data_IF_360513022601
#
_entry.id   IF_360513022601
#
_cell.length_a   1.000
_cell.length_b   1.000
_cell.length_c   1.000
_cell.angle_alpha   90.00
_cell.angle_beta   90.00
_cell.angle_gamma   90.00
#
_symmetry.space_group_name_H-M   'P 1'
#
loop_
_entity.id
_entity.type
_entity.pdbx_description
1 polymer ?
#
# COMPACT_ATOMS: atom_id res chain seq x y z
N UNK A 1 -22.06 19.38 -4.43
CA UNK A 1 -22.43 18.36 -4.62
C UNK A 1 -21.05 18.12 -5.94
N UNK A 2 -19.83 17.30 -5.86
CA UNK A 2 -18.51 17.74 -6.31
C UNK A 2 -18.84 16.79 -7.58
N UNK A 3 -20.26 16.22 -8.34
CA UNK A 3 -20.40 16.18 -9.55
C UNK A 3 -19.73 16.80 -10.58
N UNK A 4 -19.95 17.74 -10.59
CA UNK A 4 -19.36 19.01 -11.85
C UNK A 4 -18.15 18.99 -11.55
N UNK A 5 -16.90 18.83 -10.23
CA UNK A 5 -15.77 19.60 -10.33
C UNK A 5 -14.76 18.07 -10.13
N UNK A 6 -15.37 17.03 -10.21
CA UNK A 6 -14.62 15.76 -10.17
C UNK A 6 -14.50 14.57 -9.65
N UNK A 7 -14.90 13.47 -10.19
CA UNK A 7 -15.10 12.46 -9.42
C UNK A 7 -13.48 11.46 -9.19
N UNK A 8 -12.30 11.81 -9.58
CA UNK A 8 -11.29 11.42 -9.28
C UNK A 8 -10.13 12.84 -9.28
N UNK A 9 -8.64 12.56 -8.85
CA UNK A 9 -7.95 13.08 -9.02
C UNK A 9 -7.66 14.21 -7.54
N UNK A 10 -7.62 15.59 -7.28
CA UNK A 10 -6.93 16.57 -6.34
C UNK A 10 -8.42 16.89 -6.17
N UNK A 11 -9.62 16.77 -6.40
CA UNK A 11 -10.66 17.24 -5.78
C UNK A 11 -11.03 15.90 -4.92
N UNK A 12 -11.19 14.76 -4.82
CA UNK A 12 -11.07 14.41 -4.01
C UNK A 12 -10.13 13.87 -2.80
N UNK A 13 -8.99 14.38 -3.17
CA UNK A 13 -7.86 14.47 -2.34
C UNK A 13 -8.31 15.71 -1.48
N UNK A 14 -8.61 17.07 -1.98
CA UNK A 14 -8.82 17.71 -0.71
C UNK A 14 -9.98 17.12 -0.03
N UNK A 15 -11.03 16.55 -0.78
CA UNK A 15 -12.25 15.62 0.05
C UNK A 15 -11.53 15.13 1.32
N UNK A 16 -10.31 14.15 0.69
CA UNK A 16 -9.79 13.36 2.07
C UNK A 16 -9.27 14.02 3.09
N UNK A 17 -8.60 15.18 3.06
CA UNK A 17 -7.85 15.85 3.87
C UNK A 17 -9.20 16.42 5.06
N UNK A 18 -10.49 16.88 4.03
CA UNK A 18 -11.49 17.33 5.39
C UNK A 18 -12.05 16.21 6.45
N UNK A 19 -12.40 14.60 5.61
CA UNK A 19 -12.80 13.33 5.88
C UNK A 19 -11.95 13.05 7.32
N UNK A 20 -10.56 13.46 6.98
CA UNK A 20 -9.27 12.98 7.93
C UNK A 20 -9.78 13.67 9.24
N UNK A 21 -9.60 15.51 9.12
CA UNK A 21 -10.09 16.08 10.06
C UNK A 21 -11.40 16.13 10.55
N UNK A 22 -12.15 16.05 10.24
CA UNK A 22 -13.79 15.70 10.80
C UNK A 22 -13.60 14.44 11.70
N UNK A 23 -12.73 13.23 11.31
CA UNK A 23 -12.54 12.09 12.07
C UNK A 23 -11.44 12.39 13.36
N UNK A 24 -10.76 13.42 13.22
CA UNK A 24 -9.53 13.84 14.20
C UNK A 24 -10.77 14.74 15.21
N UNK A 25 -11.46 15.61 14.58
CA UNK A 25 -12.47 16.13 15.68
C UNK A 25 -13.38 15.46 16.15
N UNK A 26 -13.80 14.26 15.71
CA UNK A 26 -15.05 13.19 16.63
C UNK A 26 -14.32 12.61 17.30
N UNK A 27 -12.98 11.95 17.31
CA UNK A 27 -12.08 11.33 18.03
C UNK A 27 -11.83 12.57 19.48
N UNK A 28 -11.58 13.61 19.22
CA UNK A 28 -11.16 15.00 20.37
C UNK A 28 -12.10 14.59 21.20
N UNK A 29 -13.79 14.99 20.30
CA UNK A 29 -15.05 15.35 21.13
C UNK A 29 -15.09 13.73 21.95
N UNK A 30 -15.16 12.90 21.91
CA UNK A 30 -15.16 11.59 22.24
C UNK A 30 -14.16 11.19 23.14
N UNK A 31 -12.85 11.95 23.31
CA UNK A 31 -12.12 12.04 24.27
C UNK A 31 -11.21 10.25 24.09
N UNK A 32 -11.40 10.17 22.63
CA UNK A 32 -11.07 8.75 22.55
C UNK A 32 -9.98 8.66 21.12
N UNK A 33 -9.20 7.71 20.72
CA UNK A 33 -8.32 7.62 19.29
C UNK A 33 -9.12 7.34 18.74
N UNK A 34 -8.80 7.56 17.33
CA UNK A 34 -9.60 7.61 15.73
C UNK A 34 -9.83 5.84 15.90
N UNK A 35 -8.34 4.97 15.95
CA UNK A 35 -9.08 3.72 15.83
C UNK A 35 -9.53 2.89 17.01
N UNK A 36 -10.11 3.37 17.71
CA UNK A 36 -11.13 2.85 19.17
C UNK A 36 -12.47 3.18 18.24
N UNK A 37 -13.16 4.27 17.70
CA UNK A 37 -14.01 4.97 17.49
C UNK A 37 -14.01 4.18 15.32
N UNK A 38 -13.58 2.59 15.13
CA UNK A 38 -14.00 1.98 14.13
C UNK A 38 -14.85 0.69 14.45
N UNK A 39 -15.11 0.17 15.49
CA UNK A 39 -16.22 -0.02 15.96
C UNK A 39 -16.04 -2.21 16.58
N UNK A 40 -14.50 -2.16 15.90
CA UNK A 40 -13.97 -3.06 16.23
C UNK A 40 -13.21 -3.36 17.28
N UNK A 41 -12.61 -4.77 18.00
CA UNK A 41 -11.65 -4.83 19.02
C UNK A 41 -10.50 -4.90 18.02
N UNK A 42 -9.93 -2.94 17.92
CA UNK A 42 -8.73 -3.56 16.76
C UNK A 42 -7.32 -4.23 17.66
N UNK A 43 -6.44 -4.23 16.29
CA UNK A 43 -5.09 -5.18 17.05
C UNK A 43 -4.44 -4.03 17.86
N UNK A 44 -3.49 -4.79 18.77
CA UNK A 44 -2.48 -3.92 19.72
C UNK A 44 -1.60 -3.55 19.16
N UNK A 45 -0.83 -3.93 18.01
CA UNK A 45 0.09 -3.69 17.31
C UNK A 45 -0.15 -4.18 15.74
N UNK A 46 0.79 -3.73 14.85
CA UNK A 46 0.08 -4.31 13.26
C UNK A 46 1.83 -4.05 12.84
N UNK A 47 2.35 -5.40 12.09
CA UNK A 47 3.56 -4.99 11.46
C UNK A 47 3.74 -3.98 10.80
N UNK A 48 4.93 -3.86 10.64
CA UNK A 48 5.68 -2.90 9.27
C UNK A 48 5.88 -3.77 8.09
N UNK A 49 5.75 -3.32 7.14
CA UNK A 49 6.64 -3.51 5.79
C UNK A 49 7.21 -2.00 5.11
N UNK A 50 8.63 -1.89 4.81
CA UNK A 50 8.74 -0.83 4.31
C UNK A 50 9.44 -0.60 2.80
N UNK A 51 8.60 0.68 2.42
CA UNK A 51 9.05 0.78 0.95
C UNK A 51 10.67 1.46 1.06
N UNK A 52 11.51 1.08 0.10
CA UNK A 52 12.83 1.78 -0.20
C UNK A 52 13.34 1.14 -1.41
N UNK A 53 14.56 1.42 -1.75
CA UNK A 53 15.66 0.45 -2.01
C UNK A 53 16.47 -0.52 -1.34
N UNK A 54 17.40 -0.79 -2.05
CA UNK A 54 18.48 -1.77 -0.94
C UNK A 54 18.77 -1.18 0.48
N UNK A 55 19.06 -0.29 0.17
CA UNK A 55 20.30 0.75 1.20
C UNK A 55 18.88 0.49 2.65
N UNK A 56 17.62 1.09 2.31
CA UNK A 56 16.54 1.16 3.45
C UNK A 56 15.99 -0.29 3.54
N UNK A 57 16.87 -1.35 3.00
CA UNK A 57 16.11 -2.65 3.57
C UNK A 57 17.04 -2.46 4.77
N UNK A 58 18.78 -2.64 4.53
CA UNK A 58 19.15 -2.88 5.62
C UNK A 58 18.98 -1.77 7.03
N UNK A 59 18.51 -0.92 6.64
CA UNK A 59 18.13 -0.18 8.17
C UNK A 59 16.90 -0.59 8.47
N UNK A 60 16.09 -1.24 7.79
CA UNK A 60 14.68 -2.09 8.12
C UNK A 60 15.09 -3.25 9.28
N UNK A 61 16.29 -3.90 8.76
CA UNK A 61 16.45 -5.20 9.21
C UNK A 61 16.97 -4.54 10.71
N UNK A 62 17.83 -4.21 10.54
CA UNK A 62 18.30 -2.80 12.23
C UNK A 62 17.25 -2.85 13.07
N UNK A 63 15.90 -2.62 12.91
CA UNK A 63 14.94 -1.99 13.19
C UNK A 63 13.67 -2.86 13.44
N UNK A 64 14.36 -4.37 12.98
CA UNK A 64 13.44 -5.19 13.48
C UNK A 64 12.27 -5.57 12.26
N UNK A 65 12.52 -4.80 10.99
CA UNK A 65 11.13 -4.99 10.09
C UNK A 65 11.40 -6.68 9.49
N UNK A 66 10.67 -7.68 8.99
CA UNK A 66 10.17 -8.17 8.43
C UNK A 66 9.81 -8.23 6.86
N UNK A 67 9.42 -7.05 6.18
CA UNK A 67 8.67 -7.06 5.67
C UNK A 67 9.14 -5.92 4.32
N UNK A 68 9.29 -6.21 3.43
CA UNK A 68 10.16 -5.22 2.53
C UNK A 68 9.80 -4.88 1.31
N UNK A 69 9.35 -3.83 0.61
CA UNK A 69 9.07 -3.31 -0.80
C UNK A 69 9.98 -2.30 -1.43
N UNK A 70 10.53 -3.22 -2.49
CA UNK A 70 11.70 -2.35 -3.23
C UNK A 70 10.98 -1.57 -4.10
N UNK A 71 11.50 -0.74 -4.63
CA UNK A 71 10.96 0.26 -5.75
C UNK A 71 12.35 -0.13 -6.39
N UNK A 72 11.59 -0.29 -7.78
CA UNK A 72 11.94 -0.90 -8.91
C UNK A 72 12.36 0.53 -10.09
N UNK A 73 13.68 0.85 -10.40
CA UNK A 73 13.52 1.75 -11.22
C UNK A 73 13.71 1.72 -12.52
N UNK A 74 14.20 0.40 -12.93
CA UNK A 74 13.97 0.16 -14.66
C UNK A 74 12.14 -0.34 -14.71
N UNK A 75 12.52 -0.08 -16.33
CA UNK A 75 10.77 -0.08 -17.00
C UNK A 75 11.09 -0.50 -18.20
N UNK A 76 9.80 -0.94 -19.12
CA UNK A 76 9.60 -1.43 -20.22
C UNK A 76 10.82 -0.35 -21.37
N UNK A 77 11.16 0.15 -21.01
CA UNK A 77 12.32 1.15 -22.35
C UNK A 77 13.57 0.99 -22.11
N UNK A 78 14.09 0.63 -20.72
CA UNK A 78 15.13 0.03 -20.68
C UNK A 78 15.61 -1.61 -21.20
N UNK A 79 14.81 -2.28 -21.77
CA UNK A 79 14.94 -3.26 -22.48
C UNK A 79 15.69 -4.02 -21.62
N UNK A 80 16.34 -5.34 -22.21
CA UNK A 80 16.78 -6.34 -21.89
C UNK A 80 18.29 -5.98 -20.33
N UNK A 81 18.96 -4.77 -20.63
CA UNK A 81 19.75 -4.32 -19.81
C UNK A 81 18.91 -3.90 -18.30
N UNK A 82 17.53 -3.48 -18.40
CA UNK A 82 16.97 -2.93 -17.39
C UNK A 82 16.11 -3.87 -16.69
N UNK A 83 16.12 -5.04 -17.42
CA UNK A 83 15.20 -6.19 -16.54
C UNK A 83 16.48 -7.37 -15.69
N UNK A 84 17.66 -7.04 -16.40
CA UNK A 84 18.79 -7.73 -16.20
C UNK A 84 19.17 -7.20 -14.26
N UNK A 85 19.02 -5.81 -14.51
CA UNK A 85 19.35 -5.21 -13.33
C UNK A 85 17.97 -5.08 -12.29
N UNK A 86 16.94 -4.94 -12.40
CA UNK A 86 15.73 -5.58 -11.56
C UNK A 86 15.84 -6.85 -11.00
N UNK A 87 16.31 -8.19 -12.04
CA UNK A 87 16.31 -9.21 -11.62
C UNK A 87 17.65 -9.49 -10.44
N UNK A 88 18.38 -8.89 -10.63
CA UNK A 88 19.86 -8.26 -10.08
C UNK A 88 19.57 -7.58 -8.42
N UNK A 89 18.90 -6.76 -8.52
CA UNK A 89 18.80 -5.97 -7.65
C UNK A 89 17.82 -6.77 -6.57
N UNK A 90 16.69 -7.37 -6.77
CA UNK A 90 15.61 -8.50 -6.39
C UNK A 90 16.31 -9.27 -5.90
N UNK A 91 17.40 -10.21 -6.33
CA UNK A 91 17.80 -11.19 -5.96
C UNK A 91 18.32 -11.17 -4.76
N UNK A 92 19.92 -10.04 -5.07
CA UNK A 92 20.70 -9.63 -3.96
C UNK A 92 19.70 -9.55 -2.17
N UNK A 93 18.22 -8.63 -2.48
CA UNK A 93 17.89 -8.15 -1.12
C UNK A 93 17.15 -9.16 -1.03
N UNK A 94 16.50 -10.72 -1.93
CA UNK A 94 16.54 -11.88 -1.37
C UNK A 94 17.56 -12.29 -0.48
N UNK A 95 18.72 -12.49 -0.61
CA UNK A 95 19.72 -13.08 -0.37
C UNK A 95 19.94 -12.16 1.02
N UNK A 96 19.95 -11.05 0.98
CA UNK A 96 20.13 -10.25 2.22
C UNK A 96 18.53 -10.71 3.23
N UNK A 97 17.97 -10.51 2.91
CA UNK A 97 16.45 -10.90 4.18
C UNK A 97 16.64 -12.13 4.36
N UNK A 98 16.92 -13.12 3.32
CA UNK A 98 16.44 -14.14 3.50
C UNK A 98 14.78 -14.85 3.23
N UNK A 99 14.85 -16.30 3.48
CA UNK A 99 13.78 -16.94 2.86
C UNK A 99 12.36 -16.40 3.59
N UNK A 100 12.64 -16.37 4.99
CA UNK A 100 11.04 -16.12 5.64
C UNK A 100 10.81 -14.86 5.63
N UNK A 101 11.45 -13.88 4.91
CA UNK A 101 10.75 -12.31 5.09
C UNK A 101 10.39 -12.12 3.70
N UNK A 102 9.08 -11.29 3.56
CA UNK A 102 8.16 -11.06 2.57
C UNK A 102 8.89 -10.27 1.86
N UNK A 103 9.20 -10.21 0.41
CA UNK A 103 9.97 -9.13 -0.54
C UNK A 103 8.48 -8.69 -1.19
N UNK A 104 8.17 -7.61 -1.92
CA UNK A 104 7.45 -6.78 -2.71
C UNK A 104 8.47 -6.35 -3.63
N UNK A 105 7.65 -5.77 -4.71
CA UNK A 105 8.16 -4.76 -5.70
C UNK A 105 7.14 -4.18 -5.97
N UNK A 106 7.92 -2.33 -6.33
CA UNK A 106 6.82 -1.44 -6.35
C UNK A 106 7.38 -0.95 -7.71
N UNK A 107 6.04 -0.86 -8.76
CA UNK A 107 6.88 -1.05 -10.69
C UNK A 107 6.29 0.62 -10.93
N UNK A 108 5.40 1.28 -9.91
CA UNK A 108 5.43 2.66 -10.42
C UNK A 108 5.05 2.92 -11.85
N UNK A 109 4.35 1.86 -12.37
CA UNK A 109 3.26 1.66 -13.96
C UNK A 109 4.64 2.05 -14.91
N UNK A 110 6.11 1.87 -14.64
CA UNK A 110 7.02 1.68 -15.52
C UNK A 110 7.07 0.64 -16.17
N UNK A 111 6.79 -0.67 -15.70
CA UNK A 111 6.85 -1.56 -16.99
C UNK A 111 6.03 -1.63 -17.72
N UNK A 112 4.31 -0.77 -17.54
CA UNK A 112 3.27 -0.34 -18.54
C UNK A 112 3.16 -1.60 -19.82
N UNK A 113 3.49 -3.01 -19.78
CA UNK A 113 3.21 -3.61 -20.58
C UNK A 113 2.88 -4.88 -20.60
N UNK A 114 2.00 -5.57 -21.17
CA UNK A 114 1.35 -6.90 -20.30
C UNK A 114 2.72 -8.43 -20.14
N UNK A 115 2.90 -8.23 -21.47
CA UNK A 115 4.26 -8.94 -22.04
C UNK A 115 5.84 -8.44 -21.32
N UNK A 116 5.85 -7.72 -21.20
CA UNK A 116 6.76 -7.23 -20.66
C UNK A 116 6.51 -7.64 -18.77
N UNK A 117 5.82 -7.82 -18.45
CA UNK A 117 5.00 -7.78 -16.93
C UNK A 117 5.47 -9.49 -16.29
N UNK A 118 4.56 -10.31 -17.86
CA UNK A 118 4.58 -11.69 -17.55
C UNK A 118 5.51 -12.43 -17.72
N UNK A 119 6.78 -11.60 -18.19
CA UNK A 119 8.37 -11.90 -18.72
C UNK A 119 9.15 -11.56 -17.36
N UNK A 120 9.07 -10.79 -16.55
CA UNK A 120 9.39 -9.91 -15.49
C UNK A 120 9.08 -11.05 -14.35
N UNK A 121 7.40 -11.80 -14.14
CA UNK A 121 7.11 -11.89 -13.02
C UNK A 121 7.90 -13.54 -13.38
N UNK A 122 8.10 -14.39 -14.31
CA UNK A 122 8.54 -15.66 -14.77
C UNK A 122 10.16 -15.43 -13.97
N UNK A 123 11.11 -14.42 -14.27
CA UNK A 123 12.31 -14.09 -14.09
C UNK A 123 12.64 -13.87 -12.61
N UNK A 124 11.26 -13.50 -11.82
CA UNK A 124 11.44 -13.34 -10.41
C UNK A 124 10.94 -14.15 -9.71
N UNK A 125 10.35 -15.55 -10.40
CA UNK A 125 9.93 -16.98 -9.50
C UNK A 125 11.01 -16.93 -8.05
N UNK A 126 12.44 -16.96 -8.78
CA UNK A 126 13.62 -17.06 -7.37
C UNK A 126 13.39 -16.22 -6.57
N UNK A 127 12.99 -15.26 -6.42
CA UNK A 127 12.78 -14.09 -5.25
C UNK A 127 11.59 -14.32 -4.43
N UNK A 128 10.44 -15.06 -4.98
CA UNK A 128 9.43 -15.63 -3.86
C UNK A 128 8.88 -14.38 -3.78
N UNK A 129 8.35 -13.42 -4.28
CA UNK A 129 7.68 -12.09 -4.50
C UNK A 129 6.29 -11.89 -3.83
N UNK A 130 5.84 -11.14 -2.53
CA UNK A 130 4.81 -11.60 -1.96
C UNK A 130 3.84 -10.49 -3.07
N UNK A 131 3.82 -9.28 -3.31
CA UNK A 131 3.24 -9.18 -4.75
C UNK A 131 4.15 -7.92 -5.68
N UNK A 132 3.82 -8.05 -7.00
CA UNK A 132 3.75 -7.04 -8.06
C UNK A 132 3.00 -6.00 -7.90
N UNK A 133 3.56 -4.30 -7.37
CA UNK A 133 2.56 -3.41 -7.42
C UNK A 133 2.68 -2.46 -8.61
N UNK A 134 1.44 -1.74 -8.76
CA UNK A 134 1.31 -1.15 -10.31
C UNK A 134 2.70 -1.35 -11.46
N UNK A 135 2.13 -2.62 -11.84
CA UNK A 135 3.49 -3.02 -13.18
C UNK A 135 2.93 -2.12 -14.00
N UNK A 136 1.59 -1.90 -14.19
CA UNK A 136 0.56 -1.03 -15.53
C UNK A 136 0.45 0.46 -15.36
N UNK A 137 -0.52 1.22 -16.07
CA UNK A 137 -1.03 2.55 -15.61
C UNK A 137 -2.44 2.10 -15.15
N UNK A 138 -2.51 2.71 -14.00
CA UNK A 138 -3.72 2.26 -12.93
C UNK A 138 -4.92 2.29 -13.55
N UNK A 139 -5.39 2.90 -15.32
CA UNK A 139 -6.36 3.20 -16.13
C UNK A 139 -6.04 1.76 -16.84
N UNK A 140 -5.23 1.11 -16.98
CA UNK A 140 -5.17 -0.23 -17.82
C UNK A 140 -5.91 -1.85 -17.18
N UNK A 141 -7.15 -1.35 -16.61
CA UNK A 141 -8.29 -2.75 -16.21
C UNK A 141 -8.01 -3.60 -16.99
N UNK A 142 -8.19 -3.88 -18.17
CA UNK A 142 -7.96 -5.20 -18.58
C UNK A 142 -6.07 -5.77 -19.07
N UNK A 143 -5.29 -4.54 -18.92
CA UNK A 143 -4.06 -5.40 -18.72
C UNK A 143 -3.57 -6.16 -17.49
N UNK A 144 -4.49 -5.39 -16.12
CA UNK A 144 -4.38 -6.08 -14.88
C UNK A 144 -4.67 -7.11 -14.87
N UNK A 145 -6.24 -7.30 -15.26
CA UNK A 145 -7.08 -8.37 -16.08
C UNK A 145 -6.36 -9.98 -16.48
N UNK A 146 -5.36 -9.67 -17.15
CA UNK A 146 -4.54 -10.70 -17.77
C UNK A 146 -3.80 -11.01 -16.96
N UNK A 147 -2.98 -10.05 -16.48
CA UNK A 147 -1.94 -10.30 -15.92
C UNK A 147 -2.53 -11.12 -14.21
N UNK A 148 -3.17 -10.88 -13.58
CA UNK A 148 -4.23 -11.53 -12.18
C UNK A 148 -4.55 -13.10 -13.09
N UNK A 149 -5.11 -13.30 -14.35
CA UNK A 149 -5.38 -14.47 -14.72
C UNK A 149 -4.11 -15.39 -15.32
N UNK A 150 -2.83 -14.77 -15.36
CA UNK A 150 -1.60 -15.49 -15.99
C UNK A 150 -0.41 -15.78 -14.85
N UNK A 151 -0.63 -14.66 -13.64
CA UNK A 151 0.79 -15.18 -12.94
C UNK A 151 0.23 -15.81 -11.64
N UNK A 152 0.20 -16.73 -11.68
CA UNK A 152 -0.36 -17.69 -10.44
C UNK A 152 1.17 -17.78 -9.15
N UNK A 153 2.18 -16.84 -9.11
CA UNK A 153 3.56 -17.35 -8.62
C UNK A 153 3.25 -16.10 -7.64
N UNK A 154 2.76 -14.84 -8.27
CA UNK A 154 2.79 -14.05 -7.13
C UNK A 154 1.72 -13.38 -7.28
N UNK A 155 1.14 -12.30 -6.36
CA UNK A 155 -0.02 -11.62 -6.19
C UNK A 155 0.11 -9.58 -7.13
N UNK A 156 -0.68 -9.16 -7.75
CA UNK A 156 -0.97 -8.34 -8.24
C UNK A 156 -1.48 -7.26 -7.45
N UNK A 157 -0.88 -6.21 -6.96
CA UNK A 157 -1.25 -5.58 -5.88
C UNK A 157 -1.70 -4.12 -7.16
N UNK A 158 -2.69 -3.27 -6.60
CA UNK A 158 -3.10 -1.64 -7.30
C UNK A 158 -3.72 -1.37 -6.09
N UNK A 159 -4.17 0.56 -6.46
CA UNK A 159 -5.16 1.00 -5.93
C UNK A 159 -4.79 2.42 -5.51
N UNK A 160 -3.37 2.26 -5.32
CA UNK A 160 -3.03 3.93 -4.43
C UNK A 160 -3.27 5.36 -5.54
N UNK A 161 -3.61 4.64 -6.42
CA UNK A 161 -4.28 5.84 -7.81
C UNK A 161 -5.51 5.96 -7.84
N UNK A 162 -6.12 5.03 -7.41
CA UNK A 162 -7.69 4.79 -7.47
C UNK A 162 -8.59 5.14 -6.58
N UNK A 163 -9.47 6.09 -6.62
CA UNK A 163 -10.69 6.91 -6.09
C UNK A 163 -11.98 6.36 -5.74
N UNK A 164 -11.97 6.47 -4.55
CA UNK A 164 -13.20 6.19 -3.81
C UNK A 164 -14.01 4.45 -4.20
N UNK A 165 -14.91 3.91 -3.21
CA UNK A 165 -15.59 2.89 -3.38
C UNK A 165 -15.35 2.62 -5.11
N UNK A 166 -16.64 3.41 -6.16
CA UNK A 166 -16.46 3.33 -7.54
C UNK A 166 -15.49 2.72 -8.12
N UNK A 167 -13.76 2.84 -7.78
CA UNK A 167 -12.99 3.01 -8.71
C UNK A 167 -12.53 1.66 -8.28
N UNK A 168 -12.51 1.23 -6.78
CA UNK A 168 -12.49 -0.06 -6.30
C UNK A 168 -13.62 -1.11 -6.86
N UNK A 169 -14.69 -1.26 -6.97
CA UNK A 169 -15.47 -1.37 -7.79
C UNK A 169 -15.61 -2.28 -8.93
N UNK A 170 -14.78 -1.01 -9.96
CA UNK A 170 -14.44 -1.45 -11.28
C UNK A 170 -12.85 -2.34 -10.84
N UNK A 171 -12.30 -2.18 -10.29
CA UNK A 171 -11.28 -3.78 -9.76
C UNK A 171 -11.86 -4.98 -9.59
N UNK A 172 -12.90 -4.78 -9.14
CA UNK A 172 -13.19 -6.07 -8.74
C UNK A 172 -14.34 -6.51 -10.33
N UNK A 173 -14.54 -6.04 -10.69
CA UNK A 173 -15.57 -6.38 -11.90
C UNK A 173 -14.30 -6.78 -12.93
N UNK A 174 -13.35 -6.49 -12.96
CA UNK A 174 -12.30 -6.90 -13.95
C UNK A 174 -11.48 -7.58 -13.11
N UNK A 175 -11.42 -7.78 -11.84
CA UNK A 175 -10.60 -8.94 -10.94
C UNK A 175 -9.27 -8.40 -11.66
N UNK A 176 -8.62 -6.97 -11.11
CA UNK A 176 -7.62 -6.50 -11.76
C UNK A 176 -6.88 -6.10 -10.58
N UNK A 177 -7.01 -6.79 -9.22
CA UNK A 177 -6.15 -7.09 -8.10
C UNK A 177 -6.23 -7.71 -7.78
N UNK A 178 -5.11 -8.65 -6.29
CA UNK A 178 -5.18 -9.45 -5.01
C UNK A 178 -5.21 -8.40 -4.05
N UNK A 179 -4.94 -7.89 -4.31
CA UNK A 179 -4.45 -6.76 -2.84
C UNK A 179 -4.86 -5.24 -3.06
N UNK A 180 -5.93 -4.60 -2.63
CA UNK A 180 -5.84 -3.36 -2.81
C UNK A 180 -5.32 -2.38 -1.63
N UNK A 181 -4.49 -1.60 -2.69
CA UNK A 181 -4.57 -0.36 -1.64
C UNK A 181 -4.34 0.89 -2.33
N UNK A 182 -5.71 1.36 -1.23
CA UNK A 182 -6.32 2.78 -1.37
C UNK A 182 -4.95 3.32 -0.44
N UNK A 183 -5.37 4.93 -0.99
CA UNK A 183 -4.40 5.75 -0.04
C UNK A 183 -5.32 6.84 0.80
N UNK A 184 -5.42 7.03 2.13
CA UNK A 184 -6.39 7.45 2.88
C UNK A 184 -6.31 9.16 2.55
N UNK A 185 -5.06 9.48 1.91
CA UNK A 185 -5.23 10.78 1.54
C UNK A 185 -5.75 11.02 0.24
N UNK A 186 -5.97 10.62 -0.50
CA UNK A 186 -6.17 10.62 -2.18
C UNK A 186 -7.28 9.55 -2.55
N UNK A 187 -7.77 9.11 -1.54
CA UNK A 187 -9.11 8.09 -2.37
C UNK A 187 -10.46 8.26 -1.40
N UNK A 188 -10.38 9.30 -0.82
CA UNK A 188 -11.59 10.20 -0.06
C UNK A 188 -11.37 10.11 1.76
N UNK A 189 -10.25 9.60 1.82
CA UNK A 189 -10.78 9.52 3.18
C UNK A 189 -10.75 8.98 4.34
N UNK A 190 -10.55 8.49 6.23
CA UNK A 190 -10.65 7.45 6.53
C UNK A 190 -12.44 6.65 6.21
N UNK A 191 -13.10 7.41 5.54
CA UNK A 191 -14.65 6.77 5.63
C UNK A 191 -14.52 6.33 4.45
N UNK A 192 -13.76 6.52 3.23
CA UNK A 192 -13.87 5.89 1.97
C UNK A 192 -13.23 4.72 1.86
N UNK A 193 -11.94 4.54 2.68
CA UNK A 193 -11.18 3.55 2.83
C UNK A 193 -11.94 2.29 4.05
N UNK A 194 -13.08 2.65 4.79
CA UNK A 194 -13.90 1.77 5.66
C UNK A 194 -14.74 1.00 4.57
N UNK A 195 -15.31 2.06 3.47
CA UNK A 195 -16.00 1.31 2.55
C UNK A 195 -15.28 0.50 1.57
N UNK A 196 -14.52 0.92 1.34
CA UNK A 196 -12.97 0.30 0.59
C UNK A 196 -12.59 -1.24 0.59
N UNK A 197 -12.42 -1.20 2.38
CA UNK A 197 -11.94 -2.58 3.30
C UNK A 197 -13.27 -3.58 3.54
N UNK A 198 -14.92 -2.82 3.40
CA UNK A 198 -15.92 -3.45 3.24
C UNK A 198 -15.46 -3.94 1.86
N UNK A 199 -15.98 -3.93 1.07
CA UNK A 199 -15.46 -4.14 -0.68
C UNK A 199 -14.56 -5.66 -0.62
N UNK A 200 -13.13 -5.11 -0.19
CA UNK A 200 -12.07 -6.24 0.03
C UNK A 200 -12.03 -7.76 0.72
N UNK A 201 -13.39 -7.41 1.61
CA UNK A 201 -13.63 -7.96 2.65
C UNK A 201 -14.72 -9.60 1.87
N UNK A 202 -15.66 -8.69 1.29
CA UNK A 202 -16.55 -9.10 0.83
C UNK A 202 -16.41 -10.03 -0.39
N UNK A 203 -14.83 -9.72 -1.03
CA UNK A 203 -14.44 -10.31 -2.13
C UNK A 203 -13.43 -11.12 -2.08
N UNK A 204 -12.87 -11.74 -0.90
CA UNK A 204 -11.68 -12.25 -0.40
C UNK A 204 -10.74 -11.25 -0.95
N UNK A 205 -10.26 -10.40 -0.89
CA UNK A 205 -9.11 -9.88 -1.44
C UNK A 205 -8.52 -9.34 0.22
N UNK A 206 -7.17 -9.02 0.10
CA UNK A 206 -6.31 -8.59 1.04
C UNK A 206 -6.09 -7.08 0.65
N UNK A 207 -6.15 -6.17 1.67
CA UNK A 207 -6.13 -4.81 1.97
C UNK A 207 -5.11 -4.42 2.99
N UNK A 208 -4.27 -3.96 1.93
CA UNK A 208 -3.37 -3.09 2.39
C UNK A 208 -3.09 -1.86 2.06
N UNK A 209 -3.30 -0.34 2.99
CA UNK A 209 -3.63 0.79 2.51
C UNK A 209 -1.49 1.26 2.03
N UNK A 210 -2.07 2.04 0.75
CA UNK A 210 -0.92 3.18 0.33
C UNK A 210 -0.35 3.79 1.75
N UNK A 211 0.28 4.14 1.84
CA UNK A 211 0.98 4.71 3.92
C UNK A 211 0.30 4.29 4.55
N UNK A 212 -0.03 2.99 5.06
CA UNK A 212 -0.82 3.07 6.02
C UNK A 212 -0.27 2.80 7.44
N UNK A 213 0.83 2.58 7.30
CA UNK A 213 1.24 2.83 8.44
C UNK A 213 1.37 4.96 8.75
N UNK A 214 1.02 5.82 8.11
CA UNK A 214 0.66 6.69 8.42
C UNK A 214 -0.14 7.15 9.52
N UNK A 215 -0.05 8.13 10.32
CA UNK A 215 -1.33 8.98 11.41
C UNK A 215 -2.68 8.33 11.04
N UNK A 216 -3.41 8.65 9.32
CA UNK A 216 -4.47 9.06 9.11
C UNK A 216 -4.84 7.38 8.70
N UNK A 217 -3.69 6.58 8.12
CA UNK A 217 -4.34 5.58 7.35
C UNK A 217 -4.34 4.41 8.49
N UNK A 218 -3.62 4.16 9.76
CA UNK A 218 -3.17 3.22 10.85
C UNK A 218 -4.31 2.76 11.50
N UNK A 219 -5.09 3.57 11.90
CA UNK A 219 -6.53 3.25 12.54
C UNK A 219 -7.27 2.12 11.73
N UNK A 220 -7.18 2.28 10.18
CA UNK A 220 -8.01 1.12 9.34
C UNK A 220 -7.05 -0.15 9.40
N UNK A 221 -5.83 0.04 9.37
CA UNK A 221 -4.57 -0.73 9.22
C UNK A 221 -4.96 -2.10 10.62
N UNK A 222 -5.11 -1.01 12.06
CA UNK A 222 -5.53 -2.04 13.02
C UNK A 222 -6.42 -2.58 13.14
N UNK A 223 -7.56 -2.08 12.43
CA UNK A 223 -9.03 -2.64 12.28
C UNK A 223 -9.79 -3.33 11.59
N UNK A 224 -9.19 -3.82 10.56
CA UNK A 224 -8.98 -4.45 9.59
C UNK A 224 -8.72 -5.58 9.39
N UNK A 225 -9.34 -6.57 9.64
CA UNK A 225 -8.95 -8.53 9.24
C UNK A 225 -8.32 -8.86 7.92
N UNK A 226 -8.34 -8.12 7.06
CA UNK A 226 -7.88 -8.14 5.60
C UNK A 226 -6.48 -7.54 5.71
N UNK A 227 -5.75 -6.92 6.23
CA UNK A 227 -4.61 -5.62 6.56
C UNK A 227 -3.48 -6.99 7.88
N UNK A 228 -2.52 -6.97 6.87
CA UNK A 228 -1.74 -7.93 7.62
C UNK A 228 -0.37 -6.67 7.87
N UNK A 229 -0.23 -5.78 6.79
CA UNK A 229 1.07 -5.21 7.28
C UNK A 229 0.20 -3.32 7.42
N UNK A 230 1.60 -2.68 7.69
CA UNK A 230 0.95 -1.33 7.65
C UNK A 230 2.55 -0.47 7.09
N UNK A 231 2.37 0.16 5.46
CA UNK A 231 3.22 0.21 4.77
C UNK A 231 4.39 1.85 5.74
N UNK A 232 5.54 1.92 5.55
CA UNK A 232 6.11 2.79 6.10
C UNK A 232 7.15 3.28 5.13
N UNK A 233 7.90 4.00 4.82
CA UNK A 233 8.72 4.96 4.05
C UNK A 233 9.77 4.83 4.75
N UNK A 234 10.15 4.60 6.03
CA UNK A 234 11.04 3.94 6.81
C UNK A 234 12.20 5.26 6.82
N UNK A 235 12.18 6.42 6.72
CA UNK A 235 13.09 7.70 6.45
C UNK A 235 12.43 9.05 6.87
N UNK A 236 13.07 9.76 8.15
CA UNK A 236 12.81 11.11 7.76
C UNK A 236 13.40 11.77 6.49
N UNK A 237 13.59 11.24 5.56
CA UNK A 237 13.88 11.93 4.47
C UNK A 237 12.85 12.33 3.79
N UNK A 238 11.68 11.93 4.07
CA UNK A 238 10.62 12.14 3.31
C UNK A 238 8.99 13.13 4.35
N UNK A 239 10.16 13.32 5.45
CA UNK A 239 9.01 13.87 6.40
C UNK A 239 9.48 15.54 6.14
N UNK A 240 8.82 16.12 5.67
CA UNK A 240 8.70 17.58 6.41
C UNK A 240 8.42 17.50 7.90
N UNK A 241 8.82 18.23 8.83
CA UNK A 241 8.32 18.69 9.97
C UNK A 241 7.03 17.99 10.59
N UNK A 242 6.35 18.36 9.46
CA UNK A 242 4.57 18.11 9.88
C UNK A 242 4.57 16.87 9.98
N UNK A 243 5.33 15.63 9.01
CA UNK A 243 5.11 14.39 8.43
C UNK A 243 5.90 13.76 9.87
N UNK A 244 6.98 14.24 10.44
CA UNK A 244 7.87 13.49 11.28
C UNK A 244 6.90 13.88 12.54
N UNK A 245 5.83 15.10 13.06
CA UNK A 245 5.45 15.24 14.27
C UNK A 245 4.08 14.60 14.13
N UNK A 246 3.99 13.27 13.66
CA UNK A 246 2.54 12.63 12.70
C UNK A 246 2.84 11.19 12.47
N UNK A 247 4.10 10.75 12.70
CA UNK A 247 4.63 9.27 12.76
C UNK A 247 4.05 8.70 13.78
N UNK A 248 3.38 7.30 13.31
CA UNK A 248 3.19 6.96 14.85
C UNK A 248 4.15 6.24 15.34
N UNK A 249 4.12 5.47 16.99
CA UNK A 249 5.21 5.01 17.60
C UNK A 249 5.74 3.70 16.75
N UNK A 250 6.77 3.30 17.02
CA UNK A 250 7.43 1.97 15.97
C UNK A 250 8.71 1.55 17.33
N UNK A 251 7.65 0.03 17.52
CA UNK A 251 8.48 -1.06 18.48
C UNK A 251 8.82 -2.19 17.91
N UNK A 252 10.31 -2.67 17.35
CA UNK A 252 10.77 -3.49 16.96
C UNK A 252 9.88 -4.42 15.89
N UNK A 253 9.63 -3.08 14.51
CA UNK A 253 9.08 -3.31 13.80
C UNK A 253 7.51 -3.67 13.54
N UNK A 254 7.03 -3.16 14.24
CA UNK A 254 5.52 -2.90 14.07
C UNK A 254 5.05 -1.33 14.64
N UNK A 255 3.89 -0.92 14.52
CA UNK A 255 3.64 -0.07 14.54
C UNK A 255 2.37 0.14 15.95
N UNK A 256 2.40 0.79 16.66
CA UNK A 256 1.60 1.13 17.88
C UNK A 256 0.30 1.92 17.71
N UNK A 257 -0.84 1.30 18.10
CA UNK A 257 -1.61 2.32 18.42
C UNK A 257 -1.39 3.42 19.14
N UNK A 258 -2.14 5.07 18.59
CA UNK A 258 -1.66 6.36 19.41
C UNK A 258 -3.30 6.04 20.48
N UNK A 259 -2.83 6.23 21.92
CA UNK A 259 -3.75 6.54 23.19
C UNK A 259 -4.39 7.68 22.89
N UNK A 260 -3.54 8.82 22.29
CA UNK A 260 -4.24 9.76 22.29
C UNK A 260 -5.93 10.13 21.75
N UNK A 261 -6.35 11.19 22.17
CA UNK A 261 -7.95 11.72 20.90
C UNK A 261 -7.60 12.41 20.16
N UNK A 262 -7.94 11.84 18.82
CA UNK A 262 -7.72 12.14 17.70
C UNK A 262 -7.21 10.82 16.81
N UNK A 263 -6.69 11.47 15.84
CA UNK A 263 -5.21 11.12 15.11
C UNK A 263 -4.41 11.05 15.92
#
# INVERSE_FOLDING_TARGET
SGLFYGRRGAFVMALSGIDNALWDIRGKQAGRPVHSLLGQKGKDRIPIYQTGRQTEVEIGLERGIQHFKVVVADGVRDGEPGKQRTEKILSEVRELIGPQKSLMAECTAKWNDVNYTLEMARRLEGCDLYWIEEPLSPDDLVGYEQLVAQIDSTRIASGEHEYTRYGFSELIRHRAADVFQPDVSWSGGLTSLINIEALAKNNALEFTPHRGGCLFGLPICLNSNQCNWAESFGDERYSTDLMMAMTPEVDNGFYLPSQKPGF
#
